data_IF_490303646906
#
_entry.id   IF_490303646906
#
_cell.length_a   1.000
_cell.length_b   1.000
_cell.length_c   1.000
_cell.angle_alpha   90.00
_cell.angle_beta   90.00
_cell.angle_gamma   90.00
#
_symmetry.space_group_name_H-M   'P 1'
#
loop_
_entity.id
_entity.type
_entity.pdbx_description
1 polymer ?
#
# COMPACT_ATOMS: atom_id res chain seq x y z
N UNK A 1 -3.73 -2.21 30.84
CA UNK A 1 -4.77 -3.17 30.47
C UNK A 1 -5.16 -3.48 28.80
N UNK A 2 -5.39 -4.61 28.63
CA UNK A 2 -5.45 -4.68 27.31
C UNK A 2 -7.24 -4.88 27.03
N UNK A 3 -7.66 -4.13 26.10
CA UNK A 3 -8.77 -4.37 25.57
C UNK A 3 -9.35 -5.42 24.69
N UNK A 4 -10.75 -6.19 24.94
CA UNK A 4 -10.45 -7.57 24.25
C UNK A 4 -11.73 -7.35 23.68
N UNK A 5 -12.92 -6.41 23.24
CA UNK A 5 -14.17 -6.52 22.90
C UNK A 5 -14.43 -4.87 22.25
N UNK A 6 -14.96 -5.06 21.30
CA UNK A 6 -15.34 -3.88 20.61
C UNK A 6 -17.01 -3.55 21.02
N UNK A 7 -16.93 -2.51 21.34
CA UNK A 7 -18.50 -2.05 21.99
C UNK A 7 -18.72 -0.42 22.54
N UNK A 8 -19.43 -0.42 23.10
CA UNK A 8 -20.15 1.11 23.42
C UNK A 8 -20.36 1.24 24.85
N UNK A 9 -19.74 2.60 25.28
CA UNK A 9 -19.31 2.12 26.80
C UNK A 9 -20.10 3.80 26.82
N UNK A 10 -20.72 3.48 27.99
CA UNK A 10 -22.19 4.76 28.28
C UNK A 10 -21.58 5.63 30.03
N UNK A 11 -21.14 6.26 29.57
CA UNK A 11 -20.78 7.04 30.76
C UNK A 11 -21.93 7.78 31.13
N UNK A 12 -22.13 7.64 32.55
CA UNK A 12 -23.42 7.94 32.89
C UNK A 12 -23.11 9.16 33.80
N UNK A 13 -23.99 10.50 34.30
CA UNK A 13 -23.46 11.57 36.05
C UNK A 13 -25.06 11.39 36.02
N UNK A 14 -24.87 11.31 37.41
CA UNK A 14 -26.24 11.55 38.19
C UNK A 14 -26.44 12.62 39.48
N UNK A 15 -27.17 13.43 39.56
CA UNK A 15 -27.38 13.93 40.46
C UNK A 15 -28.90 14.31 41.12
N UNK A 16 -29.23 14.91 41.97
CA UNK A 16 -30.55 15.18 42.74
C UNK A 16 -31.52 15.52 41.80
N UNK A 17 -31.63 15.94 40.26
CA UNK A 17 -32.34 16.68 39.80
C UNK A 17 -32.67 15.75 38.56
N UNK A 18 -31.53 14.96 38.09
CA UNK A 18 -31.62 13.55 37.19
C UNK A 18 -30.18 13.17 36.41
N UNK A 19 -30.34 12.46 35.46
CA UNK A 19 -29.34 11.69 35.25
C UNK A 19 -29.11 11.59 34.03
N UNK A 20 -27.93 12.07 33.47
CA UNK A 20 -27.23 12.55 31.61
C UNK A 20 -26.09 10.94 31.34
N UNK A 21 -26.40 10.87 29.96
CA UNK A 21 -25.64 10.00 29.56
C UNK A 21 -25.00 10.36 28.55
N UNK A 22 -23.79 10.01 28.43
CA UNK A 22 -22.47 9.90 26.72
C UNK A 22 -22.14 8.40 26.25
N UNK A 23 -22.67 7.87 25.68
CA UNK A 23 -21.99 6.81 24.30
C UNK A 23 -20.44 7.20 24.15
N UNK A 24 -20.16 6.43 23.89
CA UNK A 24 -18.60 6.65 23.71
C UNK A 24 -18.43 5.10 22.74
N UNK A 25 -17.63 4.96 21.15
CA UNK A 25 -17.79 4.00 20.74
C UNK A 25 -16.50 4.29 20.78
N UNK A 26 -15.82 2.11 21.49
CA UNK A 26 -14.33 1.80 21.39
C UNK A 26 -14.60 0.15 20.41
N UNK A 27 -13.54 0.44 19.56
CA UNK A 27 -13.24 0.60 18.88
C UNK A 27 -12.15 -0.52 18.64
N UNK A 28 -11.52 -1.94 18.45
CA UNK A 28 -10.24 -2.51 18.75
C UNK A 28 -9.79 -3.00 17.06
N UNK A 29 -8.63 -2.85 17.35
CA UNK A 29 -8.02 -3.38 15.72
C UNK A 29 -6.60 -3.78 15.71
N UNK A 30 -6.52 -4.67 15.01
CA UNK A 30 -5.07 -5.69 15.28
C UNK A 30 -3.78 -4.32 14.06
N UNK A 31 -4.82 -3.46 13.50
CA UNK A 31 -4.23 -2.80 12.31
C UNK A 31 -3.51 -1.31 13.39
N UNK A 32 -2.00 -0.67 13.50
CA UNK A 32 -1.04 0.09 13.89
C UNK A 32 -2.22 1.38 13.34
N UNK A 33 -2.38 2.23 14.43
CA UNK A 33 -3.24 3.41 14.02
C UNK A 33 -4.62 2.99 13.19
N UNK A 34 -5.08 1.96 13.34
CA UNK A 34 -6.30 1.72 12.52
C UNK A 34 -6.12 0.99 10.92
N UNK A 35 -4.71 1.86 10.15
CA UNK A 35 -4.97 2.03 8.79
C UNK A 35 -3.22 2.19 8.59
N UNK A 36 -2.84 0.99 7.97
CA UNK A 36 -1.29 0.77 7.52
C UNK A 36 -1.49 0.15 6.05
N UNK A 37 -0.54 0.54 5.00
CA UNK A 37 0.20 0.84 3.96
C UNK A 37 1.31 -0.10 4.14
N UNK A 38 1.62 -1.34 3.20
CA UNK A 38 2.84 -1.89 3.50
C UNK A 38 3.15 -2.12 1.92
N UNK A 39 4.37 -2.50 1.78
CA UNK A 39 5.19 -3.03 0.67
C UNK A 39 6.17 -4.51 1.03
N UNK A 40 5.49 -5.30 0.47
CA UNK A 40 6.44 -6.39 0.64
C UNK A 40 8.05 -6.68 0.58
N UNK A 41 8.25 -6.18 -0.63
CA UNK A 41 9.73 -6.08 -1.03
C UNK A 41 9.97 -4.94 -1.98
N UNK A 42 11.24 -4.27 -1.86
CA UNK A 42 11.44 -3.55 -3.40
C UNK A 42 11.62 -4.65 -4.38
N UNK A 43 11.10 -4.04 -5.57
CA UNK A 43 10.88 -5.16 -7.07
C UNK A 43 11.76 -4.97 -7.39
N UNK A 44 12.71 -6.13 -8.19
CA UNK A 44 13.33 -5.56 -9.37
C UNK A 44 12.61 -5.36 -10.99
N UNK A 45 13.18 -4.77 -12.01
CA UNK A 45 12.15 -5.06 -13.07
C UNK A 45 11.98 -6.38 -13.58
N UNK A 46 10.71 -6.94 -13.81
CA UNK A 46 10.30 -8.52 -14.50
C UNK A 46 10.29 -8.92 -12.82
N UNK A 47 10.17 -8.46 -12.10
CA UNK A 47 9.46 -9.01 -11.00
C UNK A 47 8.11 -8.89 -9.88
N UNK A 48 7.50 -9.12 -9.29
CA UNK A 48 5.85 -9.19 -8.86
C UNK A 48 5.82 -8.15 -7.89
N UNK A 49 5.25 -6.75 -8.30
CA UNK A 49 5.39 -5.57 -6.93
C UNK A 49 4.21 -6.02 -6.33
N UNK A 50 4.93 -6.19 -4.88
CA UNK A 50 2.73 -6.34 -4.20
C UNK A 50 3.04 -5.40 -2.83
N UNK A 51 1.69 -4.92 -2.63
CA UNK A 51 1.15 -4.10 -1.99
C UNK A 51 -0.24 -4.75 -0.99
N UNK A 52 -0.15 -4.01 0.27
CA UNK A 52 -1.16 -4.36 1.20
C UNK A 52 -1.55 -3.29 1.83
N UNK A 53 -2.55 -2.88 1.59
CA UNK A 53 -3.52 -1.63 2.43
C UNK A 53 -4.28 -2.87 3.99
N UNK A 54 -4.17 -2.82 4.91
CA UNK A 54 -4.86 -3.09 5.68
C UNK A 54 -5.44 -2.53 6.73
N UNK A 55 -6.99 -1.88 6.73
CA UNK A 55 -7.29 -1.21 7.41
C UNK A 55 -8.10 -1.57 8.70
N UNK A 56 -8.50 -1.17 9.72
CA UNK A 56 -9.53 -1.42 11.20
C UNK A 56 -11.24 -1.77 10.47
N UNK A 57 -11.76 -2.93 10.06
CA UNK A 57 -13.07 -3.44 9.78
C UNK A 57 -13.91 -2.38 10.20
N UNK A 58 -13.80 -1.63 11.41
CA UNK A 58 -14.94 -0.86 12.34
C UNK A 58 -14.79 0.45 12.32
N UNK A 59 -13.43 1.18 11.13
CA UNK A 59 -13.20 2.36 11.34
C UNK A 59 -13.60 2.77 9.87
N UNK A 60 -13.42 2.24 8.71
CA UNK A 60 -12.99 2.31 7.16
C UNK A 60 -13.67 1.29 6.53
N UNK A 61 -14.11 2.44 5.37
CA UNK A 61 -14.82 1.85 4.20
C UNK A 61 -13.99 2.31 2.59
N UNK A 62 -15.04 2.04 2.01
CA UNK A 62 -14.88 2.43 0.39
C UNK A 62 -13.25 2.49 -0.04
N UNK A 63 -12.66 1.22 0.77
CA UNK A 63 -11.70 1.02 0.40
C UNK A 63 -10.60 0.95 -1.58
N UNK A 64 -10.07 1.72 -1.98
CA UNK A 64 -9.40 1.67 -3.17
C UNK A 64 -7.94 2.38 -3.47
N UNK A 65 -7.24 1.22 -4.02
CA UNK A 65 -5.82 1.82 -4.46
C UNK A 65 -6.00 2.72 -5.73
N UNK A 66 -5.08 3.79 -5.24
CA UNK A 66 -4.66 4.71 -6.17
C UNK A 66 -3.82 4.75 -6.20
N UNK A 67 -2.82 5.41 -8.15
CA UNK A 67 -1.72 5.62 -8.52
C UNK A 67 -1.64 7.09 -8.34
N UNK A 68 -0.96 7.90 -8.02
CA UNK A 68 -0.76 9.38 -8.21
C UNK A 68 0.72 9.64 -8.88
N UNK A 69 0.16 10.23 -10.46
CA UNK A 69 1.64 10.42 -11.23
C UNK A 69 1.35 11.94 -11.51
N UNK A 70 2.58 12.37 -11.01
CA UNK A 70 2.84 14.15 -11.07
C UNK A 70 3.05 14.00 -12.21
N UNK A 71 2.67 15.02 -13.57
CA UNK A 71 3.08 15.22 -14.89
C UNK A 71 3.04 16.90 -15.18
N UNK A 72 3.74 17.73 -15.24
CA UNK A 72 3.75 18.55 -15.49
C UNK A 72 3.00 19.47 -14.51
N UNK A 73 3.20 19.17 -13.31
CA UNK A 73 2.96 20.25 -12.07
C UNK A 73 1.89 19.49 -12.01
N UNK A 74 1.32 18.74 -12.92
CA UNK A 74 -0.41 18.19 -12.33
C UNK A 74 0.32 17.07 -11.79
N UNK A 75 -0.85 16.37 -10.66
CA UNK A 75 -1.21 15.53 -9.56
C UNK A 75 -2.41 14.49 -10.51
N UNK A 76 -2.04 13.85 -10.93
CA UNK A 76 -3.28 12.61 -11.46
C UNK A 76 -3.94 11.40 -10.57
N UNK A 77 -4.58 11.63 -10.17
CA UNK A 77 -4.78 10.22 -9.98
C UNK A 77 -5.81 8.88 -10.12
N UNK A 78 -5.10 7.77 -10.24
CA UNK A 78 -6.06 7.00 -11.27
C UNK A 78 -6.19 5.83 -10.41
N UNK A 79 -7.32 5.91 -10.05
CA UNK A 79 -7.89 4.12 -9.29
C UNK A 79 -7.62 3.12 -10.04
N UNK A 80 -6.96 2.16 -8.95
CA UNK A 80 -6.83 0.94 -9.77
C UNK A 80 -7.97 -0.10 -9.38
N UNK A 81 -8.49 -0.75 -10.55
CA UNK A 81 -9.36 -1.76 -10.68
C UNK A 81 -9.36 -2.93 -10.50
N UNK A 82 -8.08 -3.23 -10.45
CA UNK A 82 -7.59 -5.30 -10.65
C UNK A 82 -7.60 -5.13 -9.32
N UNK A 83 -7.97 -4.64 -8.27
CA UNK A 83 -7.81 -4.98 -6.36
C UNK A 83 -8.50 -6.50 -6.69
N UNK A 84 -7.76 -7.21 -6.23
CA UNK A 84 -8.55 -8.55 -5.60
C UNK A 84 -9.17 -8.78 -4.28
N UNK A 85 -10.48 -9.55 -4.45
CA UNK A 85 -10.96 -9.84 -3.06
C UNK A 85 -10.25 -9.24 -1.67
N UNK A 86 -11.02 -8.66 -0.77
CA UNK A 86 -10.23 -8.02 0.20
C UNK A 86 -10.15 -9.46 1.22
N UNK A 87 -9.53 -9.48 1.85
CA UNK A 87 -8.82 -10.70 3.01
C UNK A 87 -9.65 -10.21 4.51
N UNK A 88 -10.63 -10.64 4.63
CA UNK A 88 -10.93 -10.34 6.19
C UNK A 88 -10.94 -11.38 7.09
N UNK A 89 -10.46 -10.46 8.48
CA UNK A 89 -9.85 -10.88 9.93
C UNK A 89 -11.60 -10.56 10.60
N UNK A 90 -10.69 -10.97 11.89
CA UNK A 90 -11.86 -10.51 12.96
C UNK A 90 -12.06 -8.92 13.31
N UNK A 91 -10.98 -8.15 13.04
CA UNK A 91 -10.91 -6.70 13.46
C UNK A 91 -10.16 -6.07 12.39
N UNK A 92 -10.15 -6.53 10.95
CA UNK A 92 -9.36 -5.86 10.03
C UNK A 92 -9.85 -6.46 9.10
N UNK A 93 -9.35 -5.95 7.75
CA UNK A 93 -9.34 -6.42 5.92
C UNK A 93 -8.49 -5.78 5.30
N UNK A 94 -7.67 -6.57 4.91
CA UNK A 94 -6.56 -6.47 3.76
C UNK A 94 -6.67 -6.42 2.55
N UNK A 95 -6.97 -5.23 1.80
CA UNK A 95 -6.92 -5.02 0.15
C UNK A 95 -5.35 -5.40 -0.30
N UNK A 96 -4.83 -6.20 -1.36
CA UNK A 96 -3.98 -6.67 -1.71
C UNK A 96 -3.84 -6.00 -3.40
N UNK A 97 -2.85 -5.28 -3.67
CA UNK A 97 -2.44 -4.51 -5.09
C UNK A 97 -1.34 -5.92 -5.48
N UNK A 98 -1.18 -6.18 -6.71
CA UNK A 98 0.04 -6.92 -7.66
C UNK A 98 0.02 -6.38 -8.40
N UNK A 99 0.89 -6.14 -9.69
CA UNK A 99 1.35 -5.33 -10.60
C UNK A 99 2.17 -6.82 -10.98
N UNK A 100 2.32 -7.50 -11.68
CA UNK A 100 3.25 -8.81 -12.37
C UNK A 100 3.75 -7.89 -13.36
N UNK A 101 5.32 -8.69 -13.13
CA UNK A 101 6.32 -8.10 -14.10
C UNK A 101 6.37 -6.66 -14.10
N UNK A 102 6.67 -6.25 -13.17
CA UNK A 102 6.93 -5.01 -12.97
C UNK A 102 7.74 -4.11 -13.80
N UNK A 103 7.49 -3.15 -14.59
CA UNK A 103 8.33 -1.74 -15.41
C UNK A 103 8.75 -1.22 -14.52
N UNK A 104 9.72 -0.10 -14.71
CA UNK A 104 10.51 0.82 -14.13
C UNK A 104 9.30 2.22 -14.66
N UNK A 105 8.60 2.07 -15.22
CA UNK A 105 7.03 2.85 -15.56
C UNK A 105 6.29 2.60 -14.42
N UNK A 106 6.14 1.69 -13.48
CA UNK A 106 5.29 1.06 -11.99
C UNK A 106 5.99 1.72 -11.17
N UNK A 107 7.38 2.31 -11.20
CA UNK A 107 7.72 3.46 -10.06
C UNK A 107 6.88 4.70 -9.77
N UNK A 108 6.87 4.72 -8.92
CA UNK A 108 5.89 6.10 -8.20
C UNK A 108 5.34 6.07 -6.72
N UNK A 109 4.50 6.73 -6.63
CA UNK A 109 3.61 7.03 -5.31
C UNK A 109 2.16 6.09 -5.39
N UNK A 110 1.94 5.20 -4.61
CA UNK A 110 0.95 4.08 -4.82
C UNK A 110 0.43 5.00 -3.42
N UNK A 111 -1.26 4.82 -3.44
CA UNK A 111 -2.00 5.48 -2.36
C UNK A 111 -3.28 4.95 -2.33
N UNK A 112 -3.59 4.16 -0.81
CA UNK A 112 -4.67 3.51 -0.42
C UNK A 112 -5.29 4.46 0.25
N UNK A 113 -6.81 4.89 -0.74
CA UNK A 113 -8.06 5.51 0.03
C UNK A 113 -8.92 4.67 0.88
N UNK A 114 -9.31 5.39 1.61
CA UNK A 114 -9.94 5.08 2.74
C UNK A 114 -11.34 6.13 3.49
N UNK A 115 -12.46 5.54 3.15
CA UNK A 115 -13.27 6.46 3.80
C UNK A 115 -13.75 6.01 5.67
N UNK A 116 -13.48 6.71 6.48
CA UNK A 116 -14.27 6.57 8.20
C UNK A 116 -15.28 7.25 7.78
N UNK A 117 -15.65 5.70 8.43
CA UNK A 117 -17.02 5.40 8.51
C UNK A 117 -18.23 6.50 9.70
N UNK A 118 -17.60 7.00 10.23
CA UNK A 118 -18.01 8.15 11.58
C UNK A 118 -17.99 9.31 11.00
N UNK A 119 -16.83 9.85 10.26
CA UNK A 119 -16.32 11.76 9.96
C UNK A 119 -17.02 11.95 8.83
N UNK A 120 -17.18 10.54 8.37
CA UNK A 120 -17.14 10.43 6.62
C UNK A 120 -15.78 11.16 5.39
N UNK A 121 -14.77 11.55 6.36
CA UNK A 121 -13.62 12.22 5.79
C UNK A 121 -12.76 10.69 4.93
N UNK A 122 -12.58 10.99 3.71
CA UNK A 122 -11.75 10.41 2.87
C UNK A 122 -9.75 10.73 3.40
N UNK A 123 -9.58 9.03 3.89
CA UNK A 123 -7.90 9.51 4.48
C UNK A 123 -6.83 8.53 3.07
N UNK A 124 -6.32 9.16 2.86
CA UNK A 124 -5.33 8.61 2.19
C UNK A 124 -3.63 8.36 2.93
N UNK A 125 -3.36 6.76 2.80
CA UNK A 125 -2.33 6.43 3.01
C UNK A 125 -1.39 5.94 1.70
N UNK A 126 0.02 6.98 1.55
CA UNK A 126 0.84 6.75 0.76
C UNK A 126 2.21 6.16 1.06
N UNK A 127 2.34 5.59 -0.24
CA UNK A 127 3.39 4.55 -0.55
C UNK A 127 4.40 4.52 -1.38
N UNK A 128 5.51 5.37 -1.27
CA UNK A 128 6.59 5.46 -2.67
C UNK A 128 7.16 4.01 -2.87
N UNK A 129 6.94 3.90 -4.15
CA UNK A 129 7.59 2.49 -4.33
C UNK A 129 9.04 2.79 -6.02
N UNK A 130 9.61 2.35 -5.94
CA UNK A 130 10.97 2.27 -6.76
C UNK A 130 11.18 1.11 -7.63
N UNK A 131 11.24 0.71 -8.51
CA UNK A 131 11.44 -0.24 -9.09
C UNK A 131 13.14 -0.41 -9.62
N UNK A 132 13.62 -1.23 -9.20
CA UNK A 132 15.17 -1.43 -9.41
C UNK A 132 15.33 -1.59 -10.99
N UNK A 133 16.04 -1.32 -12.01
CA UNK A 133 16.56 -2.19 -12.92
C UNK A 133 17.70 -2.48 -12.94
N UNK A 134 17.60 -3.44 -14.03
CA UNK A 134 18.93 -4.45 -14.01
C UNK A 134 19.73 -3.72 -15.02
N UNK A 135 20.81 -2.92 -14.81
CA UNK A 135 21.92 -2.99 -15.89
C UNK A 135 22.52 -4.13 -16.50
N UNK A 136 22.28 -4.04 -17.51
CA UNK A 136 22.98 -4.73 -18.10
C UNK A 136 23.91 -4.26 -18.99
N UNK A 137 24.99 -4.41 -19.16
CA UNK A 137 26.28 -3.70 -19.96
C UNK A 137 26.08 -5.14 -20.94
N UNK A 138 25.64 -4.30 -22.48
CA UNK A 138 25.77 -5.24 -23.66
C UNK A 138 27.21 -5.12 -24.08
N UNK A 139 28.16 -6.16 -23.91
CA UNK A 139 29.32 -6.41 -24.03
C UNK A 139 28.86 -7.16 -25.63
N UNK A 140 29.59 -6.50 -26.99
CA UNK A 140 29.34 -6.81 -28.26
C UNK A 140 30.57 -8.22 -28.24
N UNK A 141 30.77 -9.73 -28.00
CA UNK A 141 31.75 -10.37 -28.51
C UNK A 141 31.97 -10.87 -29.81
N UNK A 142 32.86 -10.15 -30.28
CA UNK A 142 32.88 -10.19 -31.70
C UNK A 142 33.81 -11.76 -31.63
N UNK A 143 33.17 -13.07 -32.55
CA UNK A 143 33.58 -14.35 -32.77
C UNK A 143 34.71 -13.79 -33.93
N UNK A 144 36.00 -14.39 -34.21
CA UNK A 144 36.98 -14.21 -35.52
C UNK A 144 36.22 -15.53 -35.91
N UNK A 145 35.67 -16.37 -35.69
CA UNK A 145 35.68 -17.56 -36.50
C UNK A 145 34.47 -18.06 -37.23
N UNK A 146 33.70 -16.88 -36.92
CA UNK A 146 32.31 -17.14 -37.83
C UNK A 146 32.22 -15.64 -37.63
N UNK A 147 31.03 -15.06 -38.64
CA UNK A 147 30.73 -13.77 -39.00
C UNK A 147 29.08 -13.86 -37.85
N UNK A 148 29.09 -14.40 -36.86
CA UNK A 148 28.17 -14.01 -36.06
C UNK A 148 28.46 -13.41 -34.77
N UNK A 149 27.38 -12.04 -34.14
CA UNK A 149 27.51 -11.30 -33.42
C UNK A 149 27.19 -12.23 -32.30
N UNK A 150 27.70 -12.77 -31.19
CA UNK A 150 27.51 -13.02 -29.95
C UNK A 150 26.75 -12.09 -29.25
N UNK A 151 26.31 -11.98 -28.51
CA UNK A 151 26.40 -10.61 -27.28
C UNK A 151 25.89 -11.67 -25.83
N UNK A 152 26.74 -11.96 -25.04
CA UNK A 152 26.94 -12.47 -23.09
C UNK A 152 26.50 -10.68 -22.53
N UNK A 153 25.46 -11.02 -22.31
CA UNK A 153 24.66 -10.65 -21.08
C UNK A 153 25.57 -10.66 -19.63
N UNK A 154 26.15 -9.81 -19.26
CA UNK A 154 27.26 -9.57 -18.01
C UNK A 154 26.09 -8.51 -16.86
N UNK A 155 25.16 -9.01 -16.10
CA UNK A 155 24.51 -8.21 -15.26
C UNK A 155 24.95 -8.05 -13.78
N UNK A 156 25.36 -7.28 -13.26
CA UNK A 156 25.39 -7.07 -12.25
C UNK A 156 24.44 -6.08 -11.21
N UNK A 157 24.25 -6.37 -10.33
CA UNK A 157 22.99 -5.86 -9.23
C UNK A 157 23.83 -4.70 -8.65
N UNK A 158 23.61 -3.53 -8.35
CA UNK A 158 23.65 -2.18 -8.25
C UNK A 158 22.98 -1.81 -7.11
N UNK A 159 23.39 -1.55 -5.62
CA UNK A 159 22.88 -1.35 -4.52
C UNK A 159 23.29 0.34 -4.84
N UNK A 160 22.39 1.00 -4.93
CA UNK A 160 22.35 2.34 -4.91
C UNK A 160 22.51 3.08 -3.23
N UNK A 161 24.15 3.07 -2.85
CA UNK A 161 24.68 3.75 -1.60
C UNK A 161 24.35 4.89 -2.20
N UNK A 162 23.71 6.06 -1.69
CA UNK A 162 23.53 7.42 -2.26
C UNK A 162 24.51 8.03 -1.15
N UNK A 163 25.76 8.91 -1.18
CA UNK A 163 26.20 9.52 -0.41
C UNK A 163 25.92 10.95 0.27
#
# INVERSE_FOLDING_TARGET
ADARISGIYTCMATNKVGTVERNMNFYITDVPHGFHVTLDKMPAEGEDLKLSCTVSKFLYKDITWILLRTVNNQTTQQSISKQKTPVTKEHSMTFNLVIKNASLEDSGTYACRARNIYTGEEILQKKEVIIRGEHCNKKAVFSRISKFKSTRNDCTAQNNVKH
#
